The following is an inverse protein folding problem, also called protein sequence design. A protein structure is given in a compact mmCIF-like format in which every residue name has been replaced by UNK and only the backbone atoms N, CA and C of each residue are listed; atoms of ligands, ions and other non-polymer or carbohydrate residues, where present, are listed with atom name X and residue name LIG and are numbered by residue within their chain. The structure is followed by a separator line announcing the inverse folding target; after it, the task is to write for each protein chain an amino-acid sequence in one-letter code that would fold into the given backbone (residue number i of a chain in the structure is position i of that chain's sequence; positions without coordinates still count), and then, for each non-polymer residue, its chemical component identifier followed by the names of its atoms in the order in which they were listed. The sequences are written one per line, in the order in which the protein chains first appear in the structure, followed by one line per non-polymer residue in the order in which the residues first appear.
data_IF_807464721784
#
_entry.id   IF_807464721784
#
_cell.length_a   1.000
_cell.length_b   1.000
_cell.length_c   1.000
_cell.angle_alpha   90.00
_cell.angle_beta   90.00
_cell.angle_gamma   90.00
#
_symmetry.space_group_name_H-M   'P 1'
#
loop_
_entity.id
_entity.type
_entity.pdbx_description
1 polymer ?
#
# COMPACT_ATOMS: atom_id res chain seq x y z
N UNK A 1 2.21 -45.22 -3.90
CA UNK A 1 3.09 -44.63 -5.00
C UNK A 1 3.35 -42.83 -4.35
N UNK A 2 4.93 -42.81 -4.79
CA UNK A 2 5.35 -41.42 -4.22
C UNK A 2 4.97 -40.26 -5.63
N UNK A 3 4.03 -39.57 -4.87
CA UNK A 3 4.17 -38.42 -6.36
C UNK A 3 5.76 -37.53 -6.54
N UNK A 4 6.36 -37.80 -7.56
CA UNK A 4 7.51 -36.63 -8.44
C UNK A 4 7.17 -35.45 -7.93
N UNK A 5 7.96 -34.85 -6.88
CA UNK A 5 8.28 -33.20 -7.34
C UNK A 5 9.28 -32.66 -8.07
N UNK A 6 9.13 -31.71 -8.93
CA UNK A 6 9.59 -30.85 -9.65
C UNK A 6 10.24 -30.26 -9.34
N UNK A 7 11.61 -30.64 -9.41
CA UNK A 7 12.94 -29.82 -9.04
C UNK A 7 13.40 -28.61 -10.03
N UNK A 8 13.63 -28.08 -10.09
CA UNK A 8 14.69 -26.61 -10.90
C UNK A 8 15.74 -27.69 -11.27
N UNK A 9 15.84 -26.85 -12.70
CA UNK A 9 17.45 -27.31 -13.67
C UNK A 9 18.56 -27.30 -12.80
N UNK A 10 18.52 -26.24 -11.89
CA UNK A 10 19.74 -26.11 -11.09
C UNK A 10 19.64 -27.05 -9.73
N UNK A 11 18.87 -27.87 -9.47
CA UNK A 11 18.58 -28.87 -8.05
C UNK A 11 18.69 -27.98 -6.68
N UNK A 12 17.91 -26.64 -6.92
CA UNK A 12 17.40 -26.22 -5.77
C UNK A 12 15.44 -26.92 -5.26
N UNK A 13 15.40 -26.51 -4.57
CA UNK A 13 13.75 -26.84 -3.95
C UNK A 13 13.32 -25.75 -4.16
N UNK A 14 12.53 -25.11 -4.45
CA UNK A 14 11.26 -23.88 -4.65
C UNK A 14 11.32 -23.46 -3.00
N UNK A 15 12.42 -22.33 -2.87
CA UNK A 15 12.51 -21.93 -1.03
C UNK A 15 11.68 -20.97 -1.22
N UNK A 16 10.37 -21.30 -0.20
CA UNK A 16 9.88 -20.20 0.62
C UNK A 16 10.94 -18.79 1.25
N UNK A 17 10.48 -17.85 0.09
CA UNK A 17 10.85 -16.80 0.89
C UNK A 17 11.88 -16.06 0.73
N UNK A 18 13.13 -16.36 -0.22
CA UNK A 18 14.11 -15.65 -0.42
C UNK A 18 14.24 -14.66 -1.78
N UNK A 19 13.62 -14.71 -2.45
CA UNK A 19 13.26 -14.15 -4.00
C UNK A 19 12.64 -13.06 -3.36
N UNK A 20 11.20 -12.89 -2.75
CA UNK A 20 10.59 -12.00 -2.32
C UNK A 20 11.15 -10.49 -1.41
N UNK A 21 11.57 -11.59 -0.70
CA UNK A 21 12.87 -9.88 0.19
C UNK A 21 13.74 -9.43 -0.33
N UNK A 22 14.38 -10.38 -1.39
CA UNK A 22 15.35 -9.55 -2.06
C UNK A 22 14.94 -8.40 -3.25
N UNK A 23 13.77 -8.72 -3.56
CA UNK A 23 13.01 -7.49 -4.48
C UNK A 23 13.13 -6.00 -3.57
N UNK A 24 13.20 -6.24 -2.06
CA UNK A 24 12.43 -5.25 -1.13
C UNK A 24 13.58 -4.38 -0.91
N UNK A 25 14.86 -5.33 -0.85
CA UNK A 25 16.37 -4.65 -0.81
C UNK A 25 16.70 -3.12 -1.90
N UNK A 26 16.26 -3.73 -2.83
CA UNK A 26 16.12 -2.16 -3.59
C UNK A 26 15.18 -1.13 -3.35
N UNK A 27 16.59 -0.01 -4.12
CA UNK A 27 15.69 1.36 -3.65
C UNK A 27 14.64 1.62 -4.78
N UNK A 28 13.33 2.54 -4.25
CA UNK A 28 12.88 2.62 -4.33
C UNK A 28 12.73 4.01 -4.44
N UNK A 29 11.99 5.19 -5.34
CA UNK A 29 11.99 6.87 -5.43
C UNK A 29 10.41 6.82 -5.89
N UNK A 30 9.63 8.09 -5.64
CA UNK A 30 8.94 8.68 -5.82
C UNK A 30 8.96 10.19 -5.91
N UNK A 31 9.23 10.65 -7.38
CA UNK A 31 9.11 11.81 -8.17
C UNK A 31 7.88 12.45 -7.78
N UNK A 32 7.40 13.57 -7.01
CA UNK A 32 6.99 14.47 -6.62
C UNK A 32 7.16 15.69 -7.68
N UNK A 33 5.98 16.39 -8.48
CA UNK A 33 6.11 17.16 -9.17
C UNK A 33 5.15 18.30 -8.78
N UNK A 34 5.80 19.39 -8.11
CA UNK A 34 5.37 20.63 -7.89
C UNK A 34 5.49 21.91 -8.88
N UNK A 35 4.08 21.76 -9.74
CA UNK A 35 3.96 22.94 -10.94
C UNK A 35 3.85 24.50 -9.95
N UNK A 36 4.81 25.35 -10.29
CA UNK A 36 4.77 26.49 -9.62
C UNK A 36 3.28 27.44 -9.81
N UNK A 37 2.82 28.25 -8.37
CA UNK A 37 1.78 28.39 -8.60
C UNK A 37 0.38 27.74 -8.08
N UNK A 38 0.53 26.44 -7.84
CA UNK A 38 -0.44 25.60 -8.17
C UNK A 38 -0.81 25.42 -6.15
N UNK A 39 -0.03 26.34 -5.42
CA UNK A 39 0.22 26.17 -4.31
C UNK A 39 -1.09 27.66 -3.73
N UNK A 40 -1.31 28.85 -4.83
CA UNK A 40 -2.25 29.44 -4.61
C UNK A 40 -3.13 29.74 -5.54
N UNK A 41 -3.90 28.54 -5.98
CA UNK A 41 -4.59 28.24 -7.43
C UNK A 41 -5.63 27.54 -6.82
N UNK A 42 -6.88 28.22 -5.64
CA UNK A 42 -7.94 27.23 -5.23
C UNK A 42 -8.79 26.95 -6.34
N UNK A 43 -8.61 26.82 -7.58
CA UNK A 43 -9.66 26.29 -8.43
C UNK A 43 -8.76 24.83 -8.95
N UNK A 44 -7.16 25.19 -9.13
CA UNK A 44 -6.19 23.83 -9.15
C UNK A 44 -6.72 22.55 -8.21
N UNK A 45 -7.04 21.43 -8.90
CA UNK A 45 -6.69 20.28 -8.71
C UNK A 45 -6.19 18.79 -9.28
N UNK A 46 -5.39 18.24 -8.50
CA UNK A 46 -4.70 17.36 -8.80
C UNK A 46 -6.05 16.15 -9.08
N UNK A 47 -6.08 15.21 -10.08
CA UNK A 47 -7.02 14.37 -10.87
C UNK A 47 -6.61 12.69 -10.23
N UNK A 48 -6.55 12.35 -9.15
CA UNK A 48 -6.38 11.21 -8.43
C UNK A 48 -6.91 9.91 -8.44
N UNK A 49 -8.17 10.21 -9.77
CA UNK A 49 -8.65 9.18 -10.40
C UNK A 49 -9.38 7.99 -9.93
N UNK A 50 -9.31 8.16 -8.25
CA UNK A 50 -10.62 7.43 -7.25
C UNK A 50 -12.13 8.11 -7.50
N UNK A 51 -12.21 8.32 -8.37
CA UNK A 51 -13.39 9.58 -8.62
C UNK A 51 -13.75 8.60 -10.16
N UNK A 52 -15.74 8.55 -9.84
CA UNK A 52 -16.57 7.57 -10.98
C UNK A 52 -15.98 7.57 -12.48
N UNK A 53 -15.69 8.67 -13.27
CA UNK A 53 -15.77 8.38 -14.70
C UNK A 53 -14.34 8.43 -15.34
N UNK A 54 -12.80 8.39 -14.23
CA UNK A 54 -11.54 8.46 -15.14
C UNK A 54 -10.62 7.12 -13.89
N UNK A 55 -11.02 5.91 -14.94
CA UNK A 55 -10.14 4.70 -14.23
C UNK A 55 -8.32 5.51 -14.36
N UNK A 56 -7.27 4.51 -13.87
CA UNK A 56 -5.94 5.07 -13.93
C UNK A 56 -5.60 4.52 -12.93
N UNK A 57 -4.16 5.38 -12.57
CA UNK A 57 -3.45 4.98 -11.19
C UNK A 57 -4.21 4.73 -10.30
N UNK A 58 -4.04 4.78 -9.25
CA UNK A 58 -5.01 4.07 -8.14
C UNK A 58 -4.32 4.42 -6.67
N UNK A 59 -3.17 3.67 -6.29
CA UNK A 59 -2.92 3.76 -5.29
C UNK A 59 -0.89 3.97 -5.11
N UNK A 60 -0.12 4.13 -4.46
CA UNK A 60 1.42 3.54 -4.17
C UNK A 60 1.01 2.86 -3.07
N UNK A 61 1.92 1.67 -3.35
CA UNK A 61 2.19 1.01 -1.85
C UNK A 61 3.58 0.72 -0.81
N UNK A 62 3.48 0.74 0.35
CA UNK A 62 4.28 0.77 1.19
C UNK A 62 4.34 -0.82 2.12
N UNK A 63 5.26 -1.03 2.18
CA UNK A 63 5.44 -2.63 3.36
C UNK A 63 5.48 -2.38 4.58
N UNK A 64 5.40 -2.20 5.67
CA UNK A 64 5.45 -1.79 7.07
C UNK A 64 5.69 -3.46 8.15
N UNK A 65 6.44 -3.62 9.19
CA UNK A 65 6.83 -4.29 9.86
C UNK A 65 5.28 -5.02 10.57
N UNK A 66 4.81 -4.38 10.86
CA UNK A 66 3.56 -4.16 11.64
C UNK A 66 2.52 -2.91 11.26
N UNK A 67 1.66 -3.12 11.02
CA UNK A 67 0.19 -2.57 10.19
C UNK A 67 -0.06 -1.38 11.74
N UNK A 68 -0.97 -2.43 12.61
CA UNK A 68 -1.50 -2.11 13.79
C UNK A 68 -0.24 -0.88 14.49
N UNK A 69 0.60 -1.22 14.38
CA UNK A 69 1.87 0.16 15.33
C UNK A 69 1.73 1.09 14.06
N UNK A 70 2.26 0.71 12.69
CA UNK A 70 2.14 1.53 11.88
C UNK A 70 0.96 2.65 11.75
N UNK A 71 -0.32 2.41 12.25
CA UNK A 71 -1.15 3.03 12.06
C UNK A 71 -1.84 4.09 12.90
N UNK A 72 -1.48 3.28 14.67
CA UNK A 72 -1.40 4.02 15.59
C UNK A 72 0.28 5.25 15.72
N UNK A 73 1.04 4.92 15.46
CA UNK A 73 1.84 6.23 15.24
C UNK A 73 1.01 7.20 13.81
N UNK A 74 0.95 7.13 12.78
CA UNK A 74 0.17 8.13 12.00
C UNK A 74 -1.16 8.58 12.53
N UNK A 75 -2.00 7.78 13.55
CA UNK A 75 -3.08 8.50 14.53
C UNK A 75 -2.78 9.00 15.48
N UNK A 76 -1.54 8.95 16.43
CA UNK A 76 -0.47 10.04 17.17
C UNK A 76 -0.31 10.89 16.56
N UNK A 77 0.29 11.69 15.33
CA UNK A 77 0.74 12.31 14.63
C UNK A 77 -0.81 13.36 13.61
N UNK A 78 -1.59 13.11 14.43
CA UNK A 78 -2.56 13.74 13.94
C UNK A 78 -3.62 13.49 12.32
N UNK A 79 -3.18 12.13 11.79
CA UNK A 79 -4.04 11.69 10.76
C UNK A 79 -5.58 11.21 11.56
N UNK A 80 -6.15 11.98 11.12
CA UNK A 80 -7.93 11.39 10.98
C UNK A 80 -8.33 10.59 10.57
N UNK A 81 -9.27 9.69 11.13
CA UNK A 81 -9.99 8.58 10.46
C UNK A 81 -10.43 9.01 8.93
N UNK A 82 -10.48 10.34 8.87
CA UNK A 82 -11.02 10.63 7.14
C UNK A 82 -9.94 10.36 6.24
N UNK A 83 -8.41 10.57 6.78
CA UNK A 83 -7.27 10.85 6.28
C UNK A 83 -7.23 9.08 6.16
N UNK A 84 -7.18 8.46 7.17
CA UNK A 84 -7.31 7.05 7.45
C UNK A 84 -8.22 6.37 6.76
N UNK A 85 -8.46 5.66 5.95
CA UNK A 85 -9.56 4.80 5.51
C UNK A 85 -9.37 3.24 5.72
N UNK A 86 -9.51 3.34 6.93
CA UNK A 86 -9.49 1.76 8.06
C UNK A 86 -10.58 1.13 7.78
N UNK A 87 -10.69 0.75 5.98
CA UNK A 87 -12.00 0.21 6.18
C UNK A 87 -12.21 -0.77 6.94
N UNK A 88 -11.13 -1.82 7.40
CA UNK A 88 -11.47 -2.64 8.33
C UNK A 88 -10.22 -3.19 9.41
N UNK A 89 -10.57 -2.62 10.63
CA UNK A 89 -10.92 -3.28 11.75
C UNK A 89 -11.77 -3.52 11.98
N UNK A 90 -12.84 -3.40 11.49
CA UNK A 90 -13.87 -3.62 11.99
C UNK A 90 -15.01 -4.70 10.79
N UNK A 91 -14.62 -5.66 9.57
CA UNK A 91 -15.22 -6.46 9.18
C UNK A 91 -14.54 -7.37 8.42
N UNK A 92 -13.45 -7.45 9.62
CA UNK A 92 -12.68 -9.12 8.86
C UNK A 92 -12.22 -10.08 10.30
N UNK A 93 -13.02 -9.57 11.47
CA UNK A 93 -12.89 -10.59 12.65
C UNK A 93 -14.61 -12.18 13.08
N UNK A 94 -15.26 -11.15 11.74
CA UNK A 94 -16.82 -12.15 11.69
C UNK A 94 -16.76 -13.39 10.74
N UNK A 95 -15.38 -13.27 9.60
CA UNK A 95 -15.74 -14.25 8.51
C UNK A 95 -13.91 -14.86 8.45
N UNK A 96 -13.37 -14.80 9.62
CA UNK A 96 -11.83 -15.72 9.92
C UNK A 96 -11.03 -15.22 8.52
N UNK A 97 -10.82 -14.43 7.77
CA UNK A 97 -9.80 -13.76 7.16
C UNK A 97 -9.57 -12.15 7.04
N UNK A 98 -8.17 -12.25 8.33
CA UNK A 98 -7.55 -11.14 8.57
C UNK A 98 -7.26 -10.29 7.57
N UNK A 99 -7.47 -9.11 6.99
CA UNK A 99 -7.23 -8.67 5.95
C UNK A 99 -5.69 -7.68 6.41
N UNK A 100 -4.80 -7.77 6.23
CA UNK A 100 -3.35 -6.97 6.72
C UNK A 100 -3.36 -5.90 5.73
N UNK A 101 -4.52 -4.87 5.43
CA UNK A 101 -4.03 -3.53 4.57
C UNK A 101 -4.70 -2.51 5.03
N UNK A 102 -3.90 -1.38 5.15
CA UNK A 102 -4.59 -0.06 5.65
C UNK A 102 -4.51 0.94 4.12
N UNK A 103 -5.38 1.91 4.50
CA UNK A 103 -5.59 2.88 3.41
C UNK A 103 -4.88 4.41 3.82
N UNK A 104 -4.20 5.18 3.08
CA UNK A 104 -4.37 6.52 3.77
C UNK A 104 -4.23 7.69 2.34
N UNK A 105 -5.05 9.03 2.90
CA UNK A 105 -4.82 9.88 1.75
C UNK A 105 -3.51 10.79 2.27
N UNK A 106 -2.85 11.31 0.95
CA UNK A 106 -2.31 12.19 1.03
C UNK A 106 -2.59 13.51 0.95
N UNK A 107 -2.25 15.16 1.13
CA UNK A 107 -2.67 16.31 0.68
C UNK A 107 -3.19 16.30 -0.35
N UNK A 108 -3.13 15.47 -1.25
CA UNK A 108 -3.69 15.61 -2.50
C UNK A 108 -4.62 14.53 -3.28
N UNK A 109 -4.69 13.71 -2.23
CA UNK A 109 -5.91 13.00 -2.34
C UNK A 109 -5.92 11.65 -2.57
N UNK A 110 -4.13 11.39 -2.66
CA UNK A 110 -3.79 10.07 -3.61
C UNK A 110 -3.69 8.93 -2.61
N UNK A 111 -4.17 7.86 -2.96
CA UNK A 111 -3.94 6.80 -1.96
C UNK A 111 -3.15 5.82 -1.80
N UNK A 112 -2.37 5.67 -0.38
CA UNK A 112 -1.12 5.38 0.03
C UNK A 112 -1.31 3.81 0.99
N UNK A 113 -1.16 2.56 0.38
CA UNK A 113 -1.46 1.43 1.14
C UNK A 113 -0.68 1.38 1.42
N UNK A 114 -0.97 0.55 3.00
CA UNK A 114 0.22 -0.08 3.87
C UNK A 114 -0.15 -1.50 3.75
N UNK A 115 0.86 -2.38 3.74
CA UNK A 115 0.82 -4.04 4.09
C UNK A 115 1.74 -4.73 4.80
#
# INVERSE_FOLDING_TARGET
MPRHRSVRTDGRPWGTGSAEIGALRQRRLIETVHNYGTENDPKYYVNNRNMEHSMGFTYISTIVSNLQAACQRLKKEGFTEQKLADANLRTLLTDGRMGNVAFLLDPDGYWVKMV
#
